data_IF_951788443598
#
_entry.id   IF_951788443598
#
_cell.length_a   1.000
_cell.length_b   1.000
_cell.length_c   1.000
_cell.angle_alpha   90.00
_cell.angle_beta   90.00
_cell.angle_gamma   90.00
#
_symmetry.space_group_name_H-M   'P 1'
#
loop_
_entity.id
_entity.type
_entity.pdbx_description
1 polymer ?
#
# COMPACT_ATOMS: atom_id res chain seq x y z
N UNK A 1 4.19 -18.58 36.19
CA UNK A 1 4.56 -18.06 34.63
C UNK A 1 3.30 -17.73 33.80
N UNK A 2 3.15 -16.43 34.17
CA UNK A 2 1.66 -16.23 33.31
C UNK A 2 1.84 -15.61 32.18
N UNK A 3 1.91 -16.56 31.17
CA UNK A 3 1.78 -15.43 29.66
C UNK A 3 0.75 -14.59 29.87
N UNK A 4 0.90 -13.11 29.35
CA UNK A 4 0.15 -12.15 29.83
C UNK A 4 -0.16 -11.68 27.91
N UNK A 5 -0.69 -12.31 27.24
CA UNK A 5 -1.29 -11.87 26.05
C UNK A 5 -1.87 -10.96 25.76
N UNK A 6 -0.98 -9.77 25.15
CA UNK A 6 -1.66 -8.53 24.53
C UNK A 6 -2.01 -8.67 23.45
N UNK A 7 -3.27 -8.86 22.87
CA UNK A 7 -4.09 -8.92 21.91
C UNK A 7 -4.39 -7.04 21.49
N UNK A 8 -3.91 -6.89 20.03
CA UNK A 8 -4.59 -5.82 19.60
C UNK A 8 -4.84 -5.98 18.04
N UNK A 9 -5.59 -5.21 17.70
CA UNK A 9 -6.31 -5.64 16.62
C UNK A 9 -5.49 -5.43 15.40
N UNK A 10 -4.81 -6.52 14.65
CA UNK A 10 -3.84 -6.56 13.77
C UNK A 10 -4.19 -8.04 13.31
N UNK A 11 -4.61 -7.94 11.64
CA UNK A 11 -4.71 -9.37 10.97
C UNK A 11 -3.00 -10.52 10.94
N UNK A 12 -1.83 -9.88 11.87
CA UNK A 12 -1.00 -10.74 12.29
C UNK A 12 -1.16 -10.83 13.67
N UNK A 13 -1.41 -12.08 14.02
CA UNK A 13 -1.65 -12.51 15.45
C UNK A 13 -0.71 -13.61 15.71
N UNK A 14 0.19 -13.89 17.00
CA UNK A 14 1.37 -14.44 17.22
C UNK A 14 2.16 -13.82 18.42
N UNK A 15 3.08 -14.21 18.63
CA UNK A 15 4.19 -13.78 19.41
C UNK A 15 4.97 -13.02 19.25
N UNK A 16 5.78 -11.65 19.59
CA UNK A 16 6.56 -10.84 19.38
C UNK A 16 7.83 -11.17 19.36
N UNK A 17 8.83 -10.91 18.67
CA UNK A 17 10.06 -11.16 19.36
C UNK A 17 10.48 -10.06 20.45
N UNK A 18 10.87 -10.31 21.23
CA UNK A 18 11.31 -9.72 22.49
C UNK A 18 12.99 -9.88 22.91
N UNK A 19 13.39 -9.02 23.58
CA UNK A 19 15.01 -8.70 23.94
C UNK A 19 14.54 -8.42 25.88
N UNK A 20 15.19 -9.44 26.41
CA UNK A 20 14.92 -9.17 27.98
C UNK A 20 15.68 -7.97 28.12
N UNK A 21 16.16 -7.22 29.19
CA UNK A 21 17.15 -6.97 29.75
C UNK A 21 17.31 -6.96 31.29
N UNK A 22 18.84 -7.52 32.11
CA UNK A 22 18.56 -7.08 33.19
C UNK A 22 18.69 -5.88 33.95
N UNK A 23 19.27 -5.28 33.46
CA UNK A 23 19.15 -3.68 33.61
C UNK A 23 18.65 -2.51 33.61
N UNK A 24 17.65 -1.73 34.33
CA UNK A 24 16.76 -0.91 33.98
C UNK A 24 16.77 0.24 33.69
N UNK A 25 18.30 0.97 33.62
CA UNK A 25 18.79 2.04 33.02
C UNK A 25 18.86 1.73 31.43
N UNK A 26 19.66 1.07 31.24
CA UNK A 26 19.72 0.62 29.72
C UNK A 26 18.51 0.35 28.94
N UNK A 27 17.46 0.27 29.40
CA UNK A 27 16.27 0.31 28.71
C UNK A 27 15.79 1.52 28.08
N UNK A 28 16.58 2.77 29.05
CA UNK A 28 16.27 4.42 28.57
C UNK A 28 16.72 4.93 27.72
N UNK A 29 18.27 4.62 27.60
CA UNK A 29 19.23 5.59 26.35
C UNK A 29 19.30 4.92 25.09
N UNK A 30 18.72 3.58 24.87
CA UNK A 30 19.30 3.17 23.69
C UNK A 30 17.87 1.91 22.84
N UNK A 31 16.68 2.29 23.36
CA UNK A 31 15.50 1.04 23.07
C UNK A 31 15.66 1.23 21.66
N UNK A 32 16.25 0.44 20.58
CA UNK A 32 15.73 -0.18 19.88
C UNK A 32 14.40 -1.10 19.74
N UNK A 33 13.87 -0.84 20.18
CA UNK A 33 12.31 -1.37 20.43
C UNK A 33 11.17 -0.60 21.57
N UNK A 34 10.25 -1.26 21.75
CA UNK A 34 9.14 -0.35 22.77
C UNK A 34 9.05 -1.36 23.30
N UNK A 35 8.28 -0.82 24.88
CA UNK A 35 8.67 -1.86 26.27
C UNK A 35 6.83 -2.17 26.27
N UNK A 36 7.39 -3.85 26.00
CA UNK A 36 5.68 -4.52 26.11
C UNK A 36 5.73 -4.96 27.52
N UNK A 37 6.87 -5.18 27.97
CA UNK A 37 6.52 -6.22 29.77
C UNK A 37 7.51 -5.40 30.70
N UNK A 38 7.54 -5.81 31.93
CA UNK A 38 8.99 -5.91 32.70
C UNK A 38 10.39 -5.95 31.78
N UNK A 39 11.29 -5.30 32.22
CA UNK A 39 12.70 -5.82 31.90
C UNK A 39 12.18 -6.28 30.05
N UNK A 40 10.97 -6.04 29.17
CA UNK A 40 10.96 -6.74 27.95
C UNK A 40 10.57 -5.57 26.97
N UNK A 41 11.15 -5.73 25.85
CA UNK A 41 11.88 -4.45 24.81
C UNK A 41 11.15 -5.61 23.79
N UNK A 42 10.32 -5.39 23.32
CA UNK A 42 10.06 -5.65 21.82
C UNK A 42 10.78 -4.93 20.62
N UNK A 43 11.70 -5.50 20.16
CA UNK A 43 12.66 -5.00 19.51
C UNK A 43 11.46 -4.79 17.76
N UNK A 44 12.27 -3.60 17.71
CA UNK A 44 11.63 -2.66 16.38
C UNK A 44 12.14 -4.02 15.03
N UNK A 45 11.35 -4.41 14.05
CA UNK A 45 11.29 -5.31 13.21
C UNK A 45 10.42 -4.91 11.77
N UNK A 46 10.94 -5.38 10.56
CA UNK A 46 10.33 -5.12 9.28
C UNK A 46 10.00 -6.87 8.84
N UNK A 47 8.90 -6.77 8.33
CA UNK A 47 8.48 -8.07 7.77
C UNK A 47 8.59 -7.55 6.34
N UNK A 48 8.82 -8.29 5.05
CA UNK A 48 8.74 -8.29 3.91
C UNK A 48 8.42 -9.47 3.24
N UNK A 49 7.41 -9.20 2.28
CA UNK A 49 6.78 -10.66 1.74
C UNK A 49 6.84 -10.09 0.39
N UNK A 50 7.37 -11.24 -0.66
CA UNK A 50 7.20 -11.07 -1.87
C UNK A 50 6.67 -11.85 -2.48
N UNK A 51 5.89 -11.77 -3.59
CA UNK A 51 4.77 -12.94 -4.08
C UNK A 51 5.42 -13.01 -5.23
N UNK A 52 5.60 -14.71 -5.83
CA UNK A 52 5.41 -14.89 -7.57
C UNK A 52 3.99 -14.99 -8.15
N UNK A 53 4.28 -13.81 -9.06
CA UNK A 53 2.49 -13.68 -9.95
C UNK A 53 2.99 -14.22 -11.29
N UNK A 54 2.50 -15.35 -11.82
CA UNK A 54 2.52 -15.53 -13.22
C UNK A 54 1.30 -15.02 -13.80
N UNK A 55 0.84 -14.52 -14.52
CA UNK A 55 -0.43 -13.58 -15.09
C UNK A 55 -0.58 -13.68 -16.49
N UNK A 56 -1.14 -15.12 -16.70
CA UNK A 56 -2.21 -15.53 -18.22
C UNK A 56 -3.00 -14.71 -18.52
N UNK A 57 -3.09 -13.36 -18.90
CA UNK A 57 -4.31 -12.50 -19.38
C UNK A 57 -4.44 -13.07 -20.92
N UNK A 58 -5.60 -13.81 -20.34
CA UNK A 58 -6.06 -14.21 -21.83
C UNK A 58 -4.56 -14.85 -22.94
N UNK A 59 -3.79 -15.30 -22.50
CA UNK A 59 -2.66 -15.99 -23.01
C UNK A 59 -1.29 -15.46 -22.16
N UNK A 60 -0.32 -16.18 -22.88
CA UNK A 60 1.38 -15.91 -22.34
C UNK A 60 1.58 -14.72 -22.53
N UNK A 61 1.47 -14.15 -23.99
CA UNK A 61 2.05 -12.95 -24.61
C UNK A 61 1.39 -11.52 -23.78
N UNK A 62 1.86 -11.18 -22.46
CA UNK A 62 1.46 -10.44 -21.58
C UNK A 62 2.62 -9.06 -22.31
N UNK A 63 1.98 -8.07 -22.05
CA UNK A 63 3.04 -6.68 -21.93
C UNK A 63 2.25 -5.94 -20.28
N UNK A 64 3.15 -5.38 -19.70
CA UNK A 64 3.00 -4.38 -18.46
C UNK A 64 2.76 -3.11 -18.56
N UNK A 65 1.95 -2.74 -18.53
CA UNK A 65 1.51 -1.12 -18.74
C UNK A 65 1.92 -0.46 -17.50
N UNK A 66 1.73 0.53 -17.18
CA UNK A 66 1.90 1.78 -16.07
C UNK A 66 1.16 3.11 -16.93
N UNK A 67 0.06 3.07 -16.22
CA UNK A 67 -1.37 4.50 -16.17
C UNK A 67 -0.83 5.04 -15.38
N UNK A 68 -0.48 6.15 -15.85
CA UNK A 68 -0.15 7.50 -14.81
C UNK A 68 -1.27 8.98 -15.14
N UNK A 69 -1.38 9.29 -13.86
CA UNK A 69 -2.77 9.86 -13.65
C UNK A 69 -2.16 11.24 -13.80
N UNK A 70 -2.25 11.97 -14.78
CA UNK A 70 -1.59 13.62 -15.11
C UNK A 70 -2.40 14.85 -14.65
N UNK A 71 -1.70 15.69 -14.03
CA UNK A 71 -2.68 16.88 -14.08
C UNK A 71 -2.64 17.86 -15.67
N UNK A 72 -3.63 17.90 -16.30
CA UNK A 72 -3.34 19.31 -17.46
C UNK A 72 -3.86 20.47 -17.01
N UNK A 73 -3.90 21.18 -17.22
CA UNK A 73 -3.49 22.98 -17.26
C UNK A 73 -4.28 23.30 -18.20
N UNK A 74 -5.49 24.39 -17.77
CA UNK A 74 -6.06 25.02 -19.08
C UNK A 74 -5.82 26.33 -19.23
N UNK A 75 -4.95 26.06 -20.28
CA UNK A 75 -4.54 27.53 -20.86
C UNK A 75 -5.55 28.66 -21.55
N UNK A 76 -6.06 27.73 -22.39
CA UNK A 76 -7.15 28.60 -23.74
C UNK A 76 -8.14 29.68 -23.06
N UNK A 77 -8.15 29.47 -21.90
CA UNK A 77 -9.64 30.20 -21.03
C UNK A 77 -10.76 29.45 -21.49
N UNK A 78 -10.94 28.92 -22.27
CA UNK A 78 -12.75 28.30 -23.39
C UNK A 78 -13.73 27.61 -21.85
N UNK A 79 -13.25 27.48 -20.70
CA UNK A 79 -13.43 26.45 -19.62
C UNK A 79 -13.37 27.68 -18.82
N UNK A 80 -14.48 27.61 -17.46
CA UNK A 80 -14.39 27.88 -16.06
C UNK A 80 -13.29 27.22 -15.73
N UNK A 81 -13.01 25.67 -15.58
CA UNK A 81 -12.22 24.69 -15.28
C UNK A 81 -10.78 25.35 -15.41
N UNK A 82 -9.96 25.07 -14.17
CA UNK A 82 -8.41 25.86 -14.25
C UNK A 82 -7.51 24.41 -14.31
N UNK A 83 -7.98 23.20 -14.34
CA UNK A 83 -7.15 22.64 -14.78
C UNK A 83 -8.22 20.92 -14.65
N UNK A 84 -7.58 19.42 -14.96
CA UNK A 84 -8.42 18.83 -15.26
C UNK A 84 -7.52 17.16 -14.96
N UNK A 85 -7.08 16.53 -14.17
CA UNK A 85 -6.66 15.07 -14.51
C UNK A 85 -7.17 13.92 -15.70
N UNK A 86 -6.35 13.58 -15.97
CA UNK A 86 -6.09 12.81 -17.23
C UNK A 86 -5.09 11.65 -17.24
N UNK A 87 -5.11 10.63 -18.62
CA UNK A 87 -4.23 9.14 -17.91
C UNK A 87 -3.17 9.18 -19.31
N UNK A 88 -2.22 8.89 -19.35
CA UNK A 88 -0.67 9.07 -19.86
C UNK A 88 -0.51 7.33 -19.46
N UNK A 89 -0.50 6.45 -20.79
CA UNK A 89 -0.30 5.35 -20.52
C UNK A 89 1.67 4.43 -21.19
N UNK A 90 2.28 3.73 -20.18
CA UNK A 90 3.18 4.43 -20.73
C UNK A 90 3.40 2.30 -21.06
N UNK A 91 3.80 1.51 -22.00
CA UNK A 91 4.60 0.35 -22.15
C UNK A 91 5.80 -0.13 -22.13
N UNK A 92 5.79 -1.02 -20.48
CA UNK A 92 7.44 -1.18 -19.80
C UNK A 92 8.02 -2.32 -21.66
N UNK A 93 9.06 -1.76 -21.66
CA UNK A 93 9.82 -2.37 -22.53
C UNK A 93 10.88 -3.80 -21.88
N UNK A 94 11.68 -2.99 -20.58
CA UNK A 94 12.32 -4.06 -20.47
C UNK A 94 12.01 -4.36 -18.60
N UNK A 95 13.27 -5.40 -18.40
CA UNK A 95 12.59 -5.80 -16.45
C UNK A 95 12.99 -4.50 -15.88
N UNK A 96 14.04 -3.94 -16.04
CA UNK A 96 14.67 -2.45 -15.73
C UNK A 96 14.07 -1.57 -14.98
N UNK A 97 12.84 -1.38 -16.82
CA UNK A 97 11.88 -0.18 -16.60
C UNK A 97 10.39 -0.57 -15.41
N UNK A 98 10.35 -1.95 -15.03
CA UNK A 98 9.29 -3.01 -14.07
C UNK A 98 9.95 -2.57 -13.24
N UNK A 99 10.85 -2.42 -12.53
CA UNK A 99 11.01 -1.93 -11.24
C UNK A 99 10.57 -0.56 -10.98
N UNK A 100 9.41 -0.64 -9.85
CA UNK A 100 8.81 0.51 -9.59
C UNK A 100 8.87 0.95 -8.19
N UNK A 101 8.47 1.89 -7.91
CA UNK A 101 8.74 2.69 -6.26
C UNK A 101 7.29 3.24 -6.44
N UNK A 102 6.72 2.75 -5.42
CA UNK A 102 5.15 2.57 -5.32
C UNK A 102 5.03 3.75 -4.77
N UNK A 103 3.94 4.78 -4.47
CA UNK A 103 3.32 5.93 -4.08
C UNK A 103 4.23 6.82 -3.79
N UNK A 104 5.00 7.15 -4.79
CA UNK A 104 5.78 8.30 -5.54
C UNK A 104 4.94 9.32 -6.68
N UNK A 105 3.91 8.42 -7.45
CA UNK A 105 2.87 9.33 -8.38
C UNK A 105 2.05 8.01 -8.11
N UNK A 106 0.63 8.78 -8.63
CA UNK A 106 -0.66 8.36 -8.47
C UNK A 106 -0.98 7.90 -10.03
N UNK A 107 -0.81 6.17 -9.61
CA UNK A 107 -0.51 5.70 -10.80
C UNK A 107 -1.12 4.23 -10.84
N UNK A 108 -1.78 3.26 -11.91
CA UNK A 108 -2.38 2.10 -11.76
C UNK A 108 -1.12 1.42 -12.48
N UNK A 109 -1.03 0.00 -12.40
CA UNK A 109 -0.16 -1.03 -12.65
C UNK A 109 -1.17 -2.22 -13.11
N UNK A 110 -0.87 -2.22 -14.41
CA UNK A 110 -1.48 -3.73 -15.29
C UNK A 110 -0.66 -4.07 -16.25
N UNK A 111 -0.73 -5.39 -15.62
CA UNK A 111 -0.23 -6.31 -17.10
C UNK A 111 -1.75 -6.81 -18.01
N UNK A 112 -1.50 -6.57 -18.85
CA UNK A 112 -2.26 -6.48 -20.06
C UNK A 112 -2.02 -7.52 -21.65
N UNK A 113 -2.93 -8.20 -21.96
CA UNK A 113 -2.70 -8.74 -23.57
C UNK A 113 -2.95 -8.01 -24.32
N UNK A 114 -2.19 -7.82 -25.22
CA UNK A 114 -2.40 -6.91 -26.77
C UNK A 114 -4.09 -6.96 -27.64
N UNK A 115 -3.89 -8.27 -27.22
CA UNK A 115 -5.41 -9.30 -28.64
C UNK A 115 -7.07 -8.60 -28.17
N UNK A 116 -6.94 -8.15 -26.58
CA UNK A 116 -8.53 -7.74 -26.15
C UNK A 116 -7.97 -6.86 -24.95
N UNK A 117 -8.44 -5.49 -24.87
CA UNK A 117 -8.80 -4.23 -23.87
C UNK A 117 -9.31 -5.30 -22.68
N UNK A 118 -9.07 -5.83 -22.10
CA UNK A 118 -9.64 -6.42 -20.60
C UNK A 118 -10.04 -5.06 -19.62
N UNK A 119 -10.76 -4.69 -19.12
CA UNK A 119 -11.18 -3.45 -18.51
C UNK A 119 -10.69 -4.10 -16.40
N UNK A 120 -11.08 -4.85 -16.54
CA UNK A 120 -11.67 -5.14 -15.32
C UNK A 120 -10.12 -5.72 -14.63
N UNK A 121 -9.04 -6.09 -14.88
CA UNK A 121 -7.84 -6.33 -13.82
C UNK A 121 -7.55 -4.81 -13.45
N UNK A 122 -7.45 -4.30 -12.38
CA UNK A 122 -6.40 -3.39 -11.68
C UNK A 122 -5.37 -3.90 -10.59
N UNK A 123 -4.53 -3.57 -10.80
CA UNK A 123 -3.75 -4.37 -9.62
C UNK A 123 -3.47 -2.79 -8.37
N UNK A 124 -4.07 -2.85 -7.22
CA UNK A 124 -3.88 -1.83 -6.03
C UNK A 124 -3.20 -2.30 -5.07
N UNK A 125 -2.14 -0.81 -5.05
CA UNK A 125 -0.87 -1.51 -3.93
C UNK A 125 -1.69 -1.21 -2.75
N UNK A 126 -1.53 -1.81 -1.74
CA UNK A 126 -1.42 -2.07 -0.16
C UNK A 126 -1.15 -0.25 -0.17
N UNK A 127 -2.15 0.80 0.28
CA UNK A 127 -2.46 2.22 0.82
C UNK A 127 -1.44 2.11 2.48
N UNK A 128 -0.09 2.79 2.34
CA UNK A 128 0.56 2.81 3.36
C UNK A 128 -0.03 3.77 4.34
N UNK A 129 -1.16 4.37 3.95
CA UNK A 129 -2.12 4.74 5.48
C UNK A 129 -3.34 3.32 5.15
N UNK A 130 -3.46 2.83 6.47
CA UNK A 130 -4.28 2.20 6.74
C UNK A 130 -5.34 3.10 7.96
N UNK A 131 -6.57 3.09 6.95
CA UNK A 131 -7.67 3.93 7.05
C UNK A 131 -8.74 2.84 8.17
N UNK A 132 -8.84 3.69 9.20
CA UNK A 132 -9.48 2.46 9.43
C UNK A 132 -10.78 2.35 9.73
N UNK A 133 -11.55 1.49 9.76
CA UNK A 133 -12.92 1.14 9.57
C UNK A 133 -13.80 2.03 9.69
N UNK A 134 -13.72 2.52 11.13
CA UNK A 134 -14.43 3.80 11.60
C UNK A 134 -14.45 4.86 10.74
N UNK A 135 -13.77 5.18 9.89
CA UNK A 135 -13.77 6.34 8.47
C UNK A 135 -14.80 5.90 7.24
N UNK A 136 -14.65 4.58 7.11
CA UNK A 136 -15.34 4.37 6.45
C UNK A 136 -16.75 4.11 6.22
N UNK A 137 -17.16 3.86 7.64
CA UNK A 137 -18.70 4.04 8.21
C UNK A 137 -19.25 5.23 7.81
N UNK A 138 -18.95 6.30 8.53
CA UNK A 138 -19.18 7.56 8.53
C UNK A 138 -19.05 8.29 7.24
N UNK A 139 -18.39 8.16 6.15
CA UNK A 139 -18.08 8.31 4.58
C UNK A 139 -19.79 7.96 4.05
N UNK A 140 -19.79 6.64 3.91
CA UNK A 140 -20.59 5.93 3.29
C UNK A 140 -22.05 6.35 4.44
N UNK A 141 -22.49 6.82 5.16
CA UNK A 141 -23.97 7.46 5.87
C UNK A 141 -23.99 8.46 4.93
N UNK A 142 -23.03 9.67 4.75
CA UNK A 142 -22.91 11.02 4.35
C UNK A 142 -23.33 10.72 2.90
N UNK A 143 -23.03 9.21 2.64
CA UNK A 143 -23.98 9.33 0.68
C UNK A 143 -25.26 9.18 0.26
N UNK A 144 -25.16 8.05 1.79
CA UNK A 144 -27.22 8.03 1.73
C UNK A 144 -28.32 8.85 2.38
N UNK A 145 -27.83 10.15 2.10
CA UNK A 145 -28.40 11.30 2.55
C UNK A 145 -28.86 12.47 1.81
N UNK A 146 -28.40 12.04 0.95
CA UNK A 146 -28.84 13.05 -1.00
C UNK A 146 -29.05 12.11 -1.63
N UNK A 147 -29.82 11.46 -1.75
CA UNK A 147 -30.95 10.88 -2.55
C UNK A 147 -32.22 10.83 -2.01
#
# INVERSE_FOLDING_TARGET
>A
MEEVFLALPSSRRGIKKTYFSKQYDQIKDEAHGTLVAENTIGVYHDHFINYYLDFDIDGDANSFVKINLVTKKITNGKTPRKSYWTVEKETVKTELDARILLGTKPMELRPTNFFKYNPMLKVIPPSSRARSMASLHRKMSRVWRAI
#
